data_IF_671255533500
#
_entry.id   IF_671255533500
#
_cell.length_a   1.000
_cell.length_b   1.000
_cell.length_c   1.000
_cell.angle_alpha   90.00
_cell.angle_beta   90.00
_cell.angle_gamma   90.00
#
_symmetry.space_group_name_H-M   'P 1'
#
loop_
_entity.id
_entity.type
_entity.pdbx_description
1 polymer ?
#
# COMPACT_ATOMS: atom_id res chain seq x y z
N UNK A 1 4.46 -21.82 -2.67
CA UNK A 1 4.25 -20.56 -3.61
C UNK A 1 5.23 -20.61 -4.43
N UNK A 2 5.26 -20.45 -5.80
CA UNK A 2 6.16 -20.44 -6.55
C UNK A 2 6.15 -18.56 -7.09
N UNK A 3 7.38 -18.34 -7.12
CA UNK A 3 7.82 -17.10 -7.18
C UNK A 3 7.31 -16.37 -8.48
N UNK A 4 6.20 -15.26 -8.01
CA UNK A 4 5.46 -14.72 -9.09
C UNK A 4 7.14 -14.01 -10.13
N UNK A 5 7.17 -14.10 -11.16
CA UNK A 5 7.97 -13.13 -12.01
C UNK A 5 7.08 -11.99 -12.33
N UNK A 6 8.02 -10.79 -11.49
CA UNK A 6 7.28 -9.40 -11.81
C UNK A 6 7.79 -9.00 -12.97
N UNK A 7 7.01 -8.97 -14.59
CA UNK A 7 7.70 -7.95 -15.37
C UNK A 7 7.00 -6.13 -14.82
N UNK A 8 7.99 -5.69 -15.94
CA UNK A 8 7.43 -4.04 -15.52
C UNK A 8 7.04 -3.32 -16.80
N UNK A 9 6.67 -4.51 -17.38
CA UNK A 9 6.54 -3.80 -18.61
C UNK A 9 4.70 -4.59 -18.32
N UNK A 10 4.04 -5.52 -17.98
CA UNK A 10 3.22 -5.67 -18.24
C UNK A 10 2.26 -4.66 -16.67
N UNK A 11 2.92 -3.79 -16.08
CA UNK A 11 1.89 -2.96 -15.33
C UNK A 11 1.12 -1.77 -16.13
N UNK A 12 0.35 -1.87 -15.66
CA UNK A 12 -0.87 -1.09 -16.15
C UNK A 12 -1.05 0.05 -15.70
N UNK A 13 -1.87 1.72 -16.01
CA UNK A 13 -1.88 2.47 -15.09
C UNK A 13 -4.12 2.80 -15.79
N UNK A 14 -4.60 3.56 -14.46
CA UNK A 14 -5.65 4.35 -15.35
C UNK A 14 -5.60 5.14 -16.38
N UNK A 15 -6.56 5.89 -16.49
CA UNK A 15 -7.04 7.35 -17.26
C UNK A 15 -6.03 8.34 -16.27
N UNK A 16 -6.02 8.54 -15.14
CA UNK A 16 -5.33 9.29 -14.39
C UNK A 16 -3.83 9.21 -14.37
N UNK A 17 -2.83 7.91 -14.92
CA UNK A 17 -1.65 7.63 -14.93
C UNK A 17 -1.43 6.84 -13.27
N UNK A 18 -2.38 6.29 -12.62
CA UNK A 18 -1.60 5.80 -11.56
C UNK A 18 -1.86 4.32 -11.80
N UNK A 19 -0.95 3.58 -11.02
CA UNK A 19 -0.45 2.13 -11.31
C UNK A 19 -2.63 1.28 -10.72
N UNK A 20 -2.70 0.29 -11.87
CA UNK A 20 -3.71 0.02 -11.33
C UNK A 20 -3.79 -1.18 -12.11
N UNK A 21 -4.63 -2.54 -11.79
CA UNK A 21 -4.64 -3.78 -12.31
C UNK A 21 -5.92 -4.32 -12.52
N UNK A 22 -5.91 -5.40 -13.55
CA UNK A 22 -7.35 -6.20 -14.12
C UNK A 22 -7.76 -7.09 -13.05
N UNK A 23 -8.42 -6.28 -12.32
CA UNK A 23 -9.66 -7.75 -11.88
C UNK A 23 -10.42 -8.85 -12.57
N UNK A 24 -10.92 -9.73 -11.72
CA UNK A 24 -11.26 -11.03 -12.69
C UNK A 24 -12.33 -10.65 -13.66
N UNK A 25 -13.60 -9.76 -13.01
CA UNK A 25 -14.96 -8.92 -13.78
C UNK A 25 -13.87 -8.24 -14.92
N UNK A 26 -12.76 -8.14 -15.70
CA UNK A 26 -12.33 -7.63 -17.02
C UNK A 26 -12.49 -6.09 -16.19
N UNK A 27 -12.37 -5.51 -14.89
CA UNK A 27 -12.35 -4.45 -14.45
C UNK A 27 -10.74 -3.84 -14.21
N UNK A 28 -10.55 -2.49 -14.52
CA UNK A 28 -9.82 -1.83 -14.09
C UNK A 28 -9.80 -1.49 -12.48
N UNK A 29 -8.47 -1.56 -11.73
CA UNK A 29 -8.45 -1.45 -10.10
C UNK A 29 -7.94 -0.65 -10.04
N UNK A 30 -7.88 0.58 -9.48
CA UNK A 30 -6.77 1.20 -8.97
C UNK A 30 -6.78 1.19 -7.34
N UNK A 31 -5.88 0.54 -6.90
CA UNK A 31 -5.52 0.59 -4.93
C UNK A 31 -5.36 2.04 -4.74
N UNK A 32 -5.49 2.18 -2.99
CA UNK A 32 -5.10 3.55 -2.58
C UNK A 32 -4.13 2.56 -1.43
N UNK A 33 -3.05 3.36 -1.84
CA UNK A 33 -1.78 3.18 -0.72
C UNK A 33 -1.73 4.19 0.79
N UNK A 34 -1.54 3.58 1.82
CA UNK A 34 -1.34 4.77 3.16
C UNK A 34 -0.48 5.96 2.86
N UNK A 35 -0.73 6.43 2.78
CA UNK A 35 0.05 7.95 2.56
C UNK A 35 0.30 8.58 4.12
N UNK A 36 -0.80 9.21 4.95
CA UNK A 36 -0.55 9.53 6.52
C UNK A 36 -1.48 9.58 7.28
N UNK A 37 -1.25 9.42 8.66
CA UNK A 37 -2.56 9.54 9.42
C UNK A 37 -2.61 10.94 9.87
N UNK A 38 -3.89 11.45 9.98
CA UNK A 38 -4.47 12.75 10.74
C UNK A 38 -4.60 12.43 12.35
N UNK A 39 -3.06 13.39 12.73
CA UNK A 39 -2.77 12.96 13.91
C UNK A 39 -3.67 13.93 14.87
N UNK A 40 -4.45 14.81 14.38
CA UNK A 40 -5.57 15.58 15.20
C UNK A 40 -6.92 14.87 15.49
N UNK A 41 -6.97 13.74 14.76
CA UNK A 41 -8.07 12.82 14.52
C UNK A 41 -7.70 11.75 15.43
N UNK A 42 -6.49 10.96 15.24
CA UNK A 42 -6.21 9.65 15.85
C UNK A 42 -6.34 10.35 17.37
N UNK A 43 -7.44 8.57 17.21
CA UNK A 43 -7.07 8.40 19.12
C UNK A 43 -6.25 7.81 19.60
N UNK A 44 -5.50 6.79 18.90
CA UNK A 44 -4.48 6.00 19.11
C UNK A 44 -4.77 4.86 19.74
N UNK A 45 -5.86 4.36 19.03
CA UNK A 45 -6.18 3.00 19.46
C UNK A 45 -5.94 1.52 18.88
N UNK A 46 -4.64 2.12 17.93
CA UNK A 46 -3.68 0.63 17.28
C UNK A 46 -4.33 -0.30 16.73
N UNK A 47 -6.29 0.11 16.32
CA UNK A 47 -6.81 -0.90 15.45
C UNK A 47 -6.07 -1.34 13.72
N UNK A 48 -5.46 -0.26 13.32
CA UNK A 48 -5.04 -0.02 11.75
C UNK A 48 -3.61 -0.70 11.89
N UNK A 49 -2.57 -1.02 13.04
CA UNK A 49 -1.63 -1.70 13.41
C UNK A 49 -2.15 -3.25 13.12
N UNK A 50 -3.26 -3.56 14.25
CA UNK A 50 -3.64 -4.81 14.02
C UNK A 50 -4.20 -5.57 13.16
N UNK A 51 -4.96 -4.37 12.08
CA UNK A 51 -4.88 -5.38 10.87
C UNK A 51 -4.09 -5.21 9.19
N UNK A 52 -3.28 -4.71 9.82
CA UNK A 52 -1.60 -4.48 8.88
C UNK A 52 -0.96 -6.06 8.79
N UNK A 53 -1.54 -6.73 7.64
CA UNK A 53 -0.20 -7.96 7.00
C UNK A 53 1.28 -7.60 7.35
N UNK A 54 1.28 -6.34 6.68
CA UNK A 54 2.74 -5.75 6.25
C UNK A 54 3.57 -4.51 7.17
N UNK A 55 2.51 -4.76 8.66
CA UNK A 55 3.34 -4.13 9.91
C UNK A 55 4.74 -3.82 9.46
N UNK A 56 4.95 -2.38 8.70
CA UNK A 56 6.59 -2.14 8.85
C UNK A 56 7.37 -2.34 10.27
N UNK A 57 8.28 -3.08 10.65
CA UNK A 57 8.98 -3.66 11.53
C UNK A 57 10.08 -2.63 11.37
N UNK A 58 10.51 -1.13 12.22
CA UNK A 58 11.93 -1.04 11.99
C UNK A 58 13.38 -1.76 12.15
N UNK A 59 13.97 -1.59 12.15
CA UNK A 59 15.57 -1.79 12.43
C UNK A 59 15.65 -1.84 13.91
N UNK A 60 14.96 -1.58 14.63
CA UNK A 60 14.89 -2.23 16.45
C UNK A 60 14.18 -2.88 17.02
N UNK A 61 13.06 -4.02 15.66
CA UNK A 61 12.36 -4.46 15.66
C UNK A 61 10.93 -3.80 16.30
N UNK A 62 10.06 -2.74 16.22
CA UNK A 62 9.31 -1.97 17.06
C UNK A 62 8.42 -1.79 15.83
N UNK A 63 7.12 -2.31 16.03
CA UNK A 63 6.03 -2.22 15.16
C UNK A 63 5.81 -0.50 14.43
N UNK A 64 5.91 -0.08 13.47
CA UNK A 64 6.23 1.73 12.66
C UNK A 64 4.72 1.14 11.56
N UNK A 65 3.96 1.96 11.85
CA UNK A 65 2.97 2.21 11.12
C UNK A 65 2.74 2.95 9.98
N UNK A 66 4.40 3.32 9.19
CA UNK A 66 4.62 4.10 8.61
C UNK A 66 5.71 4.13 7.21
N UNK A 67 5.53 2.75 6.70
CA UNK A 67 6.49 2.37 5.60
C UNK A 67 5.56 2.56 4.17
N UNK A 68 4.54 3.65 3.60
CA UNK A 68 4.50 3.13 2.82
C UNK A 68 4.87 2.25 1.14
N UNK A 69 6.04 2.58 1.28
CA UNK A 69 6.50 1.88 0.22
C UNK A 69 6.61 0.21 0.67
N UNK A 70 6.25 -0.40 1.53
CA UNK A 70 5.40 -1.86 1.90
C UNK A 70 4.16 -2.20 1.90
N UNK A 71 3.34 -1.01 1.36
CA UNK A 71 2.14 -0.92 1.91
C UNK A 71 1.65 -1.99 0.74
N UNK A 72 0.58 -2.52 0.52
CA UNK A 72 -0.49 -3.38 -0.35
C UNK A 72 -1.49 -2.95 -1.07
N UNK A 73 -1.83 -2.03 -0.59
CA UNK A 73 -2.92 -1.05 -0.81
C UNK A 73 -4.33 -1.85 -0.20
N UNK A 74 -4.10 -2.99 0.85
CA UNK A 74 -5.36 -3.42 1.16
C UNK A 74 -6.72 -2.99 2.08
N UNK A 75 -6.44 -1.56 2.06
CA UNK A 75 -7.14 -0.65 3.19
C UNK A 75 -8.26 -0.98 4.09
N UNK A 76 -7.24 -2.25 4.80
CA UNK A 76 -8.30 -2.80 5.76
C UNK A 76 -7.96 -1.68 7.27
N UNK A 77 -6.97 -0.81 6.99
CA UNK A 77 -6.30 0.22 8.23
C UNK A 77 -7.67 1.21 8.27
N UNK A 78 -7.97 1.62 6.89
CA UNK A 78 -8.80 2.77 6.77
C UNK A 78 -10.68 2.04 7.37
N UNK A 79 -10.90 1.04 7.26
CA UNK A 79 -12.06 0.57 7.71
C UNK A 79 -12.39 0.02 8.82
N UNK A 80 -10.77 -0.14 9.52
CA UNK A 80 -10.79 -0.46 11.35
C UNK A 80 -10.72 0.88 11.63
N UNK A 81 -10.42 2.11 11.01
CA UNK A 81 -10.06 3.22 11.71
C UNK A 81 -11.20 4.48 11.76
N UNK A 82 -11.79 3.60 13.34
CA UNK A 82 -13.37 4.39 14.15
C UNK A 82 -13.16 6.39 13.90
N UNK A 83 -11.82 6.95 14.15
CA UNK A 83 -12.22 8.03 13.72
C UNK A 83 -11.72 8.81 12.63
N UNK A 84 -11.33 7.79 11.33
CA UNK A 84 -11.01 8.17 9.98
C UNK A 84 -9.88 8.83 9.63
N UNK A 85 -9.21 8.26 10.44
CA UNK A 85 -7.92 9.37 10.40
C UNK A 85 -6.31 9.21 9.67
N UNK A 86 -6.57 7.91 8.79
CA UNK A 86 -6.21 7.31 7.64
C UNK A 86 -6.52 7.81 6.65
N UNK A 87 -5.41 8.50 6.17
CA UNK A 87 -5.23 9.03 4.33
C UNK A 87 -4.59 8.04 3.65
N UNK A 88 -5.54 7.97 2.66
CA UNK A 88 -4.65 6.95 1.43
C UNK A 88 -4.88 7.35 0.38
N UNK A 89 -4.06 7.52 -0.78
CA UNK A 89 -3.82 8.05 -2.35
C UNK A 89 -3.72 6.90 -3.12
N UNK A 90 -4.22 6.78 -4.37
CA UNK A 90 -3.37 5.93 -5.35
C UNK A 90 -2.00 6.08 -5.53
N UNK A 91 -1.35 5.42 -6.00
CA UNK A 91 0.06 6.33 -6.70
C UNK A 91 0.11 6.18 -8.16
N UNK A 92 1.14 7.03 -8.72
CA UNK A 92 1.51 7.16 -9.97
C UNK A 92 2.47 5.88 -10.26
N UNK A 93 1.57 4.94 -11.76
CA UNK A 93 2.75 4.05 -12.25
C UNK A 93 4.45 4.27 -12.17
N UNK A 94 5.10 5.18 -12.27
CA UNK A 94 5.98 5.57 -12.22
C UNK A 94 6.82 5.28 -10.44
N UNK A 95 5.81 5.43 -9.68
CA UNK A 95 6.06 5.30 -7.88
C UNK A 95 6.07 3.68 -8.10
N UNK A 96 4.71 3.19 -8.68
CA UNK A 96 4.79 1.41 -8.24
C UNK A 96 6.03 0.94 -9.03
N UNK A 97 6.44 1.17 -10.37
CA UNK A 97 7.64 0.93 -11.13
C UNK A 97 9.00 0.69 -10.40
N UNK A 98 8.62 1.99 -9.64
CA UNK A 98 10.22 2.27 -8.54
C UNK A 98 10.41 1.18 -7.53
N UNK A 99 9.19 0.96 -6.51
CA UNK A 99 9.10 -0.11 -5.42
C UNK A 99 9.10 -1.15 -6.13
N UNK A 100 8.57 -1.60 -7.10
CA UNK A 100 8.81 -3.29 -7.83
C UNK A 100 10.81 -2.94 -8.13
N UNK A 101 11.32 -2.55 -9.02
CA UNK A 101 12.64 -2.61 -8.82
C UNK A 101 13.24 -2.63 -7.40
N UNK A 102 12.71 -1.54 -6.19
CA UNK A 102 13.82 -1.96 -5.01
C UNK A 102 13.58 -3.26 -4.50
N UNK A 103 12.50 -3.82 -4.46
CA UNK A 103 12.27 -5.28 -3.93
C UNK A 103 13.27 -6.05 -5.09
N UNK A 104 13.27 -5.93 -6.59
CA UNK A 104 14.14 -6.92 -7.61
C UNK A 104 16.06 -6.93 -6.66
N UNK A 105 16.18 -5.55 -5.99
CA UNK A 105 17.39 -5.43 -6.12
C UNK A 105 17.97 -5.90 -4.91
N UNK A 106 17.23 -5.94 -3.86
CA UNK A 106 16.78 -6.92 -2.56
C UNK A 106 16.80 -8.46 -1.79
N UNK A 107 16.27 -9.31 -3.79
CA UNK A 107 16.46 -10.53 -3.63
C UNK A 107 17.49 -11.24 -4.59
#
# INVERSE_FOLDING_TARGET
MEDIEVRIEDLISDADGNYAYLTFGGHLYTPFFLETIDREKCQNCERCLQMCDTRGIDDDGNVVPAFPEICSGCMHCVNACPSQSVKVRPIPLQEMIKRVKARMKNK
#
